data_IF_701929600558
#
_entry.id   IF_701929600558
#
_cell.length_a   1.000
_cell.length_b   1.000
_cell.length_c   1.000
_cell.angle_alpha   90.00
_cell.angle_beta   90.00
_cell.angle_gamma   90.00
#
_symmetry.space_group_name_H-M   'P 1'
#
loop_
_entity.id
_entity.type
_entity.pdbx_description
1 polymer ?
#
# COMPACT_ATOMS: atom_id res chain seq x y z
N UNK A 1 33.48 30.39 -4.93
CA UNK A 1 32.53 29.36 -4.53
C UNK A 1 31.60 29.69 -5.21
N UNK A 2 31.00 28.67 -6.07
CA UNK A 2 29.76 28.79 -7.72
C UNK A 2 28.80 27.90 -6.65
N UNK A 3 27.74 28.79 -6.33
CA UNK A 3 26.32 27.86 -5.57
C UNK A 3 25.79 27.24 -6.98
N UNK A 4 25.30 25.99 -6.97
CA UNK A 4 24.99 25.08 -7.40
C UNK A 4 23.49 25.78 -8.12
N UNK A 5 23.05 26.76 -8.90
CA UNK A 5 21.51 27.13 -9.38
C UNK A 5 21.01 25.70 -10.03
N UNK A 6 21.31 24.56 -10.13
CA UNK A 6 20.85 23.43 -11.15
C UNK A 6 19.81 22.95 -9.71
N UNK A 7 20.25 22.94 -8.31
CA UNK A 7 20.13 22.22 -6.89
C UNK A 7 18.32 23.36 -6.93
N UNK A 8 18.79 24.34 -6.62
CA UNK A 8 17.87 25.27 -6.22
C UNK A 8 16.51 25.47 -7.46
N UNK A 9 16.74 25.34 -8.51
CA UNK A 9 15.63 24.94 -9.24
C UNK A 9 15.21 23.72 -9.61
N UNK A 10 15.46 22.72 -9.48
CA UNK A 10 14.68 21.50 -9.12
C UNK A 10 14.09 21.39 -7.88
N UNK A 11 14.77 22.16 -6.54
CA UNK A 11 13.71 22.40 -5.21
C UNK A 11 11.92 22.97 -5.77
N UNK A 12 12.69 23.97 -6.19
CA UNK A 12 11.26 24.85 -6.60
C UNK A 12 10.47 24.14 -7.42
N UNK A 13 10.85 23.35 -8.65
CA UNK A 13 9.94 22.58 -9.18
C UNK A 13 9.22 21.65 -8.62
N UNK A 14 10.06 20.82 -7.55
CA UNK A 14 9.25 19.98 -6.61
C UNK A 14 8.29 20.28 -5.90
N UNK A 15 8.67 22.21 -5.09
CA UNK A 15 8.07 22.39 -4.45
C UNK A 15 6.46 23.25 -5.01
N UNK A 16 6.84 23.20 -6.38
CA UNK A 16 5.58 23.39 -6.78
C UNK A 16 4.73 21.95 -7.36
N UNK A 17 5.68 21.30 -7.69
CA UNK A 17 4.28 19.85 -8.06
C UNK A 17 3.87 19.33 -6.67
N UNK A 18 4.33 19.54 -5.66
CA UNK A 18 3.87 19.55 -4.32
C UNK A 18 2.68 20.64 -3.89
N UNK A 19 3.02 21.61 -4.07
CA UNK A 19 1.42 22.21 -3.81
C UNK A 19 0.56 22.05 -4.96
N UNK A 20 0.88 21.87 -6.49
CA UNK A 20 -0.16 21.23 -7.20
C UNK A 20 -0.87 20.46 -6.71
N UNK A 21 -0.02 18.98 -6.21
CA UNK A 21 -0.72 17.64 -5.63
C UNK A 21 -1.90 18.26 -5.02
N UNK A 22 -1.22 18.55 -3.31
CA UNK A 22 -2.04 19.48 -2.31
C UNK A 22 -3.26 20.24 -2.91
N UNK A 23 -3.27 21.17 -3.70
CA UNK A 23 -4.35 21.80 -4.25
C UNK A 23 -5.71 20.56 -4.72
N UNK A 24 -4.92 19.74 -5.55
CA UNK A 24 -5.66 19.04 -6.15
C UNK A 24 -6.72 18.14 -5.28
N UNK A 25 -6.00 17.22 -3.94
CA UNK A 25 -6.52 16.38 -3.18
C UNK A 25 -7.18 16.73 -2.27
N UNK A 26 -6.76 18.91 -1.66
CA UNK A 26 -7.84 19.20 -0.89
C UNK A 26 -9.22 19.71 -1.25
N UNK A 27 -9.31 20.13 -2.54
CA UNK A 27 -10.08 20.42 -3.57
C UNK A 27 -11.41 19.07 -3.29
N UNK A 28 -10.95 17.79 -3.35
CA UNK A 28 -11.47 16.55 -3.56
C UNK A 28 -11.92 16.38 -1.71
N UNK A 29 -11.35 16.81 -1.14
CA UNK A 29 -11.24 16.40 0.21
C UNK A 29 -12.36 17.22 0.79
N UNK A 30 -12.16 19.07 0.13
CA UNK A 30 -13.06 19.83 0.69
C UNK A 30 -14.92 19.53 0.50
N UNK A 31 -14.66 19.13 -0.36
CA UNK A 31 -16.20 18.48 -1.27
C UNK A 31 -17.00 17.28 0.08
N UNK A 32 -16.11 15.89 0.43
CA UNK A 32 -16.38 15.25 1.44
C UNK A 32 -16.92 15.53 2.77
N UNK A 33 -15.96 16.94 3.26
CA UNK A 33 -16.08 17.34 4.77
C UNK A 33 -17.27 18.02 4.79
N UNK A 34 -17.89 17.57 5.84
CA UNK A 34 -19.33 18.23 6.77
C UNK A 34 -18.56 19.56 6.95
N UNK A 35 -19.26 20.91 6.10
CA UNK A 35 -19.09 22.31 6.38
C UNK A 35 -18.94 22.34 7.97
N UNK A 36 -19.58 21.86 8.95
CA UNK A 36 -19.99 22.18 10.37
C UNK A 36 -18.57 21.82 11.27
N UNK A 37 -17.41 20.53 10.61
CA UNK A 37 -16.66 20.28 11.53
C UNK A 37 -15.09 21.24 11.29
N UNK A 38 -15.02 22.45 11.03
CA UNK A 38 -13.61 23.12 10.34
C UNK A 38 -12.31 22.06 10.91
N UNK A 39 -12.42 21.38 11.94
CA UNK A 39 -11.47 20.77 12.55
C UNK A 39 -10.50 20.08 11.24
N UNK A 40 -11.15 19.30 10.21
CA UNK A 40 -10.68 18.33 9.41
C UNK A 40 -9.68 18.83 7.99
N UNK A 41 -10.11 20.29 8.26
CA UNK A 41 -9.26 20.74 7.33
C UNK A 41 -7.90 20.53 6.93
N UNK A 42 -7.44 20.04 5.65
CA UNK A 42 -5.93 20.13 5.39
C UNK A 42 -5.26 21.23 5.75
N UNK A 43 -3.90 20.95 6.10
CA UNK A 43 -3.36 22.34 6.35
C UNK A 43 -1.81 21.97 5.40
N UNK A 44 -1.32 22.81 4.64
CA UNK A 44 -0.50 22.60 3.56
C UNK A 44 0.50 22.33 4.42
N UNK A 45 0.60 23.06 5.30
CA UNK A 45 2.11 23.00 5.99
C UNK A 45 2.83 21.64 6.82
N UNK A 46 1.41 20.79 6.71
CA UNK A 46 1.67 19.59 6.99
C UNK A 46 1.97 18.27 5.96
N UNK A 47 2.30 19.02 5.16
CA UNK A 47 3.03 18.25 3.71
C UNK A 47 3.84 18.44 2.94
N UNK A 48 5.27 18.47 3.25
CA UNK A 48 6.35 19.55 2.95
C UNK A 48 7.59 18.44 2.15
N UNK A 49 7.18 17.08 2.09
CA UNK A 49 7.47 16.18 1.52
C UNK A 49 6.76 15.36 0.26
N UNK A 50 7.52 15.14 -0.76
CA UNK A 50 7.22 13.83 -1.35
C UNK A 50 6.42 12.37 -0.86
N UNK A 51 6.76 12.24 0.43
CA UNK A 51 6.54 11.12 1.20
C UNK A 51 5.35 11.46 2.03
N UNK A 52 5.09 12.86 2.26
CA UNK A 52 4.00 13.53 3.31
C UNK A 52 2.69 13.53 2.25
N UNK A 53 3.58 13.73 0.53
CA UNK A 53 2.11 13.97 -0.25
C UNK A 53 1.78 12.66 -1.02
N UNK A 54 2.47 11.94 -0.85
CA UNK A 54 2.02 10.12 -1.57
C UNK A 54 1.53 9.75 -0.08
N UNK A 55 1.70 10.10 1.23
CA UNK A 55 0.83 9.38 2.34
C UNK A 55 -0.55 9.85 2.25
N UNK A 56 -0.94 11.06 1.97
CA UNK A 56 -1.89 11.55 1.89
C UNK A 56 -2.58 11.54 0.59
N UNK A 57 -2.02 11.27 -0.36
CA UNK A 57 -2.69 10.78 -1.67
C UNK A 57 -3.72 9.48 -1.52
N UNK A 58 -2.48 8.70 -1.20
CA UNK A 58 -3.23 6.94 -0.38
C UNK A 58 -3.97 7.28 0.65
N UNK A 59 -4.12 8.23 1.57
CA UNK A 59 -5.63 8.09 2.29
C UNK A 59 -6.60 8.76 2.01
N UNK A 60 -6.68 9.48 0.68
CA UNK A 60 -7.80 9.95 0.51
C UNK A 60 -8.36 9.16 -0.54
N UNK A 61 -7.60 8.45 -1.75
CA UNK A 61 -7.89 7.50 -1.99
C UNK A 61 -8.50 6.32 -1.91
N UNK A 62 -7.84 6.16 -0.39
CA UNK A 62 -8.50 5.01 0.57
C UNK A 62 -9.96 5.21 0.85
N UNK A 63 -10.07 7.02 1.30
CA UNK A 63 -11.65 7.39 1.72
C UNK A 63 -12.66 7.04 0.32
N UNK A 64 -12.04 7.76 -1.18
CA UNK A 64 -12.76 7.85 -1.81
C UNK A 64 -13.02 6.59 -2.46
N UNK A 65 -12.19 5.53 -2.67
CA UNK A 65 -12.59 3.94 -3.19
C UNK A 65 -12.59 3.12 -2.10
N UNK A 66 -13.39 3.54 -1.02
CA UNK A 66 -13.94 2.86 0.04
C UNK A 66 -15.01 1.24 -0.11
N UNK A 67 -14.78 0.00 -0.62
CA UNK A 67 -15.75 -1.02 -0.85
C UNK A 67 -15.18 -1.35 -2.32
N UNK A 68 -14.39 -0.19 -2.80
CA UNK A 68 -14.26 -0.94 -4.73
C UNK A 68 -12.91 -2.22 -4.71
N UNK A 69 -12.45 -2.36 -3.19
CA UNK A 69 -10.97 -3.50 -3.63
C UNK A 69 -9.96 -2.76 -3.88
N UNK A 70 -9.86 -1.27 -4.57
CA UNK A 70 -8.31 -0.79 -4.64
C UNK A 70 -7.15 -1.06 -3.46
N UNK A 71 -7.59 -0.85 -2.87
CA UNK A 71 -6.28 -0.43 -1.54
C UNK A 71 -5.41 -1.55 -1.50
N UNK A 72 -5.35 -2.77 -1.88
CA UNK A 72 -4.45 -3.76 -2.12
C UNK A 72 -3.94 -3.40 -2.76
N UNK A 73 -4.00 -3.12 -4.15
CA UNK A 73 -3.34 -2.82 -5.56
C UNK A 73 -2.53 -1.91 -5.19
N UNK A 74 -3.06 -0.53 -4.68
CA UNK A 74 -2.50 0.64 -4.31
C UNK A 74 -0.96 0.15 -3.54
N UNK A 75 -1.35 -0.54 -2.50
CA UNK A 75 -0.66 -0.99 -1.13
C UNK A 75 0.54 -2.01 -1.99
N UNK A 76 0.42 -2.88 -2.70
CA UNK A 76 0.87 -4.00 -3.48
C UNK A 76 2.04 -3.06 -4.35
N UNK A 77 1.38 -2.08 -5.78
CA UNK A 77 2.28 -1.06 -6.30
C UNK A 77 3.14 -0.28 -5.21
N UNK A 78 2.66 -0.12 -4.19
CA UNK A 78 3.98 0.62 -3.01
C UNK A 78 5.05 -0.11 -2.71
N UNK A 79 4.48 -1.39 -2.34
CA UNK A 79 5.47 -2.03 -2.17
C UNK A 79 6.64 -2.95 -2.68
N UNK A 80 5.95 -2.80 -3.86
CA UNK A 80 6.81 -2.85 -5.24
C UNK A 80 8.09 -1.94 -6.01
N UNK A 81 7.68 -1.07 -5.11
CA UNK A 81 8.31 0.28 -5.83
C UNK A 81 9.50 0.95 -4.49
N UNK A 82 8.93 0.15 -3.41
CA UNK A 82 10.01 0.77 -2.34
C UNK A 82 10.91 -1.12 -2.52
N UNK A 83 10.52 -1.77 -2.82
CA UNK A 83 11.53 -3.17 -2.77
C UNK A 83 11.15 -3.71 -1.03
N UNK A 84 10.15 -3.13 -0.24
CA UNK A 84 9.57 -3.87 0.34
C UNK A 84 8.10 -4.27 1.38
N UNK A 85 7.66 -4.83 2.18
CA UNK A 85 6.05 -4.76 2.16
C UNK A 85 5.49 -4.11 3.82
N UNK A 86 6.48 -3.45 3.71
CA UNK A 86 6.48 -2.88 5.46
C UNK A 86 4.92 -2.41 5.40
N UNK A 87 4.87 -1.42 4.42
CA UNK A 87 3.61 -0.37 4.23
C UNK A 87 2.44 -1.65 4.53
N UNK A 88 2.42 -2.20 3.09
CA UNK A 88 1.47 -3.42 3.38
C UNK A 88 1.56 -4.37 4.34
N UNK A 89 2.13 -4.43 4.77
CA UNK A 89 2.60 -5.49 6.32
C UNK A 89 1.43 -4.68 7.54
N UNK A 90 1.95 -3.69 7.67
CA UNK A 90 1.45 -2.46 8.75
C UNK A 90 -0.22 -2.49 8.64
N UNK A 91 -0.55 -2.44 7.31
CA UNK A 91 -1.82 -2.12 7.10
C UNK A 91 -2.52 -3.48 6.65
N UNK A 92 -2.44 -4.74 7.27
CA UNK A 92 -2.66 -5.91 7.01
C UNK A 92 -2.56 -6.32 8.39
N UNK A 93 -2.01 -5.94 9.40
CA UNK A 93 -1.89 -5.99 10.50
C UNK A 93 -3.01 -4.90 11.62
N UNK A 94 -3.37 -3.92 11.22
CA UNK A 94 -4.60 -2.83 11.58
C UNK A 94 -5.54 -3.86 11.21
N UNK A 95 -5.86 -4.42 10.44
CA UNK A 95 -7.46 -5.21 10.10
C UNK A 95 -7.35 -6.68 10.67
N UNK A 96 -6.12 -6.87 10.95
CA UNK A 96 -6.53 -8.44 12.00
C UNK A 96 -7.05 -8.18 13.39
N UNK A 97 -7.66 -9.39 13.49
CA UNK A 97 -8.52 -9.52 14.41
C UNK A 97 -8.13 -10.71 15.40
N UNK A 98 -6.97 -11.57 14.68
CA UNK A 98 -6.28 -13.02 14.67
C UNK A 98 -4.84 -13.29 13.70
N UNK A 99 -4.80 -14.29 14.26
CA UNK A 99 -3.16 -14.64 13.60
C UNK A 99 -2.07 -13.53 12.82
N UNK A 100 -1.85 -12.97 13.98
CA UNK A 100 -1.13 -11.39 13.57
C UNK A 100 0.42 -12.09 13.33
N UNK A 101 0.90 -13.09 14.05
CA UNK A 101 1.98 -13.72 13.64
C UNK A 101 2.12 -13.93 12.38
N UNK A 102 1.25 -15.32 12.07
CA UNK A 102 1.24 -15.64 10.38
C UNK A 102 1.34 -14.64 9.52
N UNK A 103 0.49 -13.61 9.24
CA UNK A 103 0.41 -12.13 8.41
C UNK A 103 2.00 -11.39 8.48
N UNK A 104 2.51 -11.39 9.61
CA UNK A 104 3.67 -10.50 9.86
C UNK A 104 4.52 -11.43 9.25
N UNK A 105 4.70 -12.87 9.48
CA UNK A 105 5.64 -13.36 9.12
C UNK A 105 5.67 -13.77 7.23
N UNK A 106 4.34 -14.23 6.71
CA UNK A 106 4.19 -14.24 5.87
C UNK A 106 4.53 -13.07 4.64
N UNK A 107 3.96 -12.10 5.34
CA UNK A 107 4.29 -10.60 4.81
C UNK A 107 5.50 -9.75 4.99
N UNK A 108 6.51 -10.65 5.20
CA UNK A 108 7.92 -10.12 5.30
C UNK A 108 8.30 -10.58 3.84
N UNK A 109 7.87 -11.02 2.94
CA UNK A 109 8.26 -11.89 1.88
C UNK A 109 7.93 -11.03 0.54
N UNK A 110 8.60 -10.36 -0.54
CA UNK A 110 7.93 -10.01 -1.67
C UNK A 110 6.63 -10.90 -1.99
N UNK A 111 7.12 -11.95 -2.50
CA UNK A 111 6.33 -12.61 -2.77
C UNK A 111 5.11 -13.12 -2.35
N UNK A 112 4.88 -13.00 -1.13
CA UNK A 112 3.57 -12.47 -0.47
C UNK A 112 2.58 -12.34 -0.82
N UNK A 113 3.14 -10.77 -1.73
CA UNK A 113 1.62 -10.35 -2.48
C UNK A 113 1.08 -10.78 -3.48
N UNK A 114 1.63 -11.79 -4.05
CA UNK A 114 1.06 -12.64 -4.96
C UNK A 114 0.23 -14.17 -4.56
N UNK A 115 -0.78 -14.59 -5.16
CA UNK A 115 -1.76 -15.28 -4.66
C UNK A 115 -1.13 -16.90 -5.34
N UNK A 116 -0.64 -17.72 -3.70
CA UNK A 116 -0.57 -19.45 -3.90
C UNK A 116 -1.30 -19.69 -5.31
N UNK A 117 -0.59 -20.78 -6.02
CA UNK A 117 -1.06 -21.54 -6.86
C UNK A 117 -2.24 -22.45 -6.41
N UNK A 118 -3.61 -22.87 -6.26
CA UNK A 118 -4.39 -24.10 -5.80
C UNK A 118 -3.41 -25.54 -5.87
N UNK A 119 -3.67 -26.23 -4.91
CA UNK A 119 -2.87 -27.21 -4.86
C UNK A 119 -3.62 -28.31 -5.83
N UNK A 120 -4.58 -28.43 -6.30
CA UNK A 120 -5.58 -29.63 -6.89
C UNK A 120 -4.57 -29.33 -8.51
N UNK A 121 -4.94 -27.58 -8.78
CA UNK A 121 -4.25 -28.02 -10.25
C UNK A 121 -2.50 -28.05 -10.16
N UNK A 122 -2.16 -27.44 -8.69
CA UNK A 122 -0.60 -28.24 -9.30
C UNK A 122 -0.32 -29.57 -9.52
N UNK A 123 -1.81 -30.42 -8.95
CA UNK A 123 -1.50 -32.30 -9.07
C UNK A 123 -1.74 -32.00 -10.62
N UNK A 124 -2.73 -31.58 -11.19
CA UNK A 124 -2.92 -31.79 -12.29
C UNK A 124 -1.89 -31.19 -13.50
N UNK A 125 -0.93 -30.50 -13.03
CA UNK A 125 0.44 -29.75 -14.00
C UNK A 125 0.99 -29.21 -13.23
N UNK A 126 2.16 -30.57 -13.07
CA UNK A 126 3.31 -31.01 -13.33
C UNK A 126 4.20 -29.79 -13.26
N UNK A 127 4.10 -28.84 -14.48
CA UNK A 127 4.88 -27.69 -14.51
C UNK A 127 4.46 -26.43 -13.68
N UNK A 128 3.14 -26.47 -12.86
CA UNK A 128 3.28 -25.58 -12.00
C UNK A 128 4.69 -25.52 -11.09
N UNK A 129 4.72 -24.42 -10.97
CA UNK A 129 5.79 -24.18 -9.73
C UNK A 129 5.20 -22.45 -8.46
N UNK A 130 5.10 -23.64 -7.16
CA UNK A 130 4.14 -23.19 -5.99
C UNK A 130 5.36 -21.28 -6.08
N UNK A 131 4.60 -20.64 -5.34
CA UNK A 131 4.75 -19.27 -4.97
C UNK A 131 5.90 -19.40 -3.98
N UNK A 132 6.94 -19.06 -3.88
CA UNK A 132 8.09 -19.36 -2.85
C UNK A 132 7.52 -18.99 -1.24
N UNK A 133 6.91 -17.48 -1.31
CA UNK A 133 5.89 -17.29 -0.23
C UNK A 133 5.24 -18.24 1.07
N UNK A 134 4.49 -19.55 0.63
CA UNK A 134 3.40 -20.53 1.08
C UNK A 134 4.49 -21.99 0.56
N UNK A 135 5.36 -21.91 0.63
CA UNK A 135 6.31 -23.58 0.57
C UNK A 135 5.95 -24.22 -0.44
N UNK A 136 6.71 -25.51 -0.79
CA UNK A 136 6.66 -26.14 -1.40
C UNK A 136 5.62 -27.31 -1.85
N UNK A 137 4.46 -26.85 -1.16
CA UNK A 137 3.28 -27.26 -1.01
C UNK A 137 3.37 -28.92 -0.30
N UNK A 138 4.11 -29.06 0.54
CA UNK A 138 4.24 -30.27 1.22
C UNK A 138 3.50 -29.78 2.80
N UNK A 139 3.79 -28.34 3.18
CA UNK A 139 3.72 -27.72 4.66
C UNK A 139 1.56 -27.97 4.74
N UNK A 140 1.41 -29.46 5.27
CA UNK A 140 0.00 -29.99 5.51
C UNK A 140 -1.24 -29.06 6.58
N UNK A 141 -0.24 -27.59 7.03
CA UNK A 141 -0.62 -27.01 8.04
C UNK A 141 -2.37 -26.25 6.81
N UNK A 142 -2.40 -26.14 5.72
CA UNK A 142 -3.56 -25.63 4.91
C UNK A 142 -4.61 -26.58 4.72
N UNK A 143 -4.32 -27.96 5.02
CA UNK A 143 -5.01 -29.43 4.81
C UNK A 143 -6.11 -29.50 5.67
N UNK A 144 -5.90 -29.38 7.03
CA UNK A 144 -7.16 -30.06 7.73
C UNK A 144 -7.82 -29.31 8.14
N UNK A 145 -8.66 -28.12 7.07
CA UNK A 145 -10.05 -27.77 7.44
C UNK A 145 -10.91 -28.21 6.63
N UNK A 146 -10.75 -29.12 5.52
CA UNK A 146 -11.64 -29.38 4.30
C UNK A 146 -11.65 -30.64 4.17
N UNK A 147 -12.10 -31.06 5.36
CA UNK A 147 -12.51 -32.81 5.47
C UNK A 147 -13.70 -32.48 6.87
N UNK A 148 -14.97 -31.93 7.10
CA UNK A 148 -16.33 -32.41 7.23
C UNK A 148 -17.36 -31.90 6.55
#
# INVERSE_FOLDING_TARGET
>A
MMRDDSDETASNYNKSLIDRAFTLVNAINKRSICQTLLTDTLVRSNYNSKGDMETLVLQERQRELMFEGKRWFDLVRLSQRNGNTMTLKSAALQKATTGEGLISNHLTKMDAIYWPYNLDEMKVNLNLVQNPAFGSGEDDSYQKTTKK
#
